data_IF_199096345706
#
_entry.id   IF_199096345706
#
_cell.length_a   1.000
_cell.length_b   1.000
_cell.length_c   1.000
_cell.angle_alpha   90.00
_cell.angle_beta   90.00
_cell.angle_gamma   90.00
#
_symmetry.space_group_name_H-M   'P 1'
#
loop_
_entity.id
_entity.type
_entity.pdbx_description
1 polymer ?
#
# COMPACT_ATOMS: atom_id res chain seq x y z
N UNK A 1 48.39 62.56 34.94
CA UNK A 1 46.51 63.03 34.20
C UNK A 1 46.85 62.03 32.52
N UNK A 2 45.64 60.80 32.70
CA UNK A 2 45.41 60.93 30.87
C UNK A 2 46.30 60.49 29.99
N UNK A 3 47.45 59.22 29.79
CA UNK A 3 46.52 58.45 28.82
C UNK A 3 45.57 58.37 28.52
N UNK A 4 45.87 58.35 26.81
CA UNK A 4 45.23 57.36 25.62
C UNK A 4 46.47 57.50 24.42
N UNK A 5 46.81 55.67 24.25
CA UNK A 5 46.93 55.50 23.10
C UNK A 5 45.96 55.33 22.11
N UNK A 6 46.50 55.78 20.71
CA UNK A 6 45.23 54.83 19.61
C UNK A 6 46.13 53.77 19.39
N UNK A 7 44.91 52.72 19.80
CA UNK A 7 44.39 51.55 19.54
C UNK A 7 44.13 52.00 18.45
N UNK A 8 44.39 51.90 16.64
CA UNK A 8 43.94 52.03 15.77
C UNK A 8 44.74 50.99 15.10
N UNK A 9 43.99 50.07 14.26
CA UNK A 9 44.63 49.00 13.54
C UNK A 9 45.66 47.72 13.90
N UNK A 10 44.69 47.06 14.61
CA UNK A 10 45.04 45.40 15.00
C UNK A 10 43.85 44.87 14.49
N UNK A 11 43.36 44.73 13.49
CA UNK A 11 42.74 43.87 12.67
C UNK A 11 42.77 44.32 10.79
N UNK A 12 43.77 44.09 10.50
CA UNK A 12 44.16 43.74 9.34
C UNK A 12 43.42 42.80 8.95
N UNK A 13 42.58 43.66 7.67
CA UNK A 13 41.25 42.63 6.38
C UNK A 13 41.83 41.42 5.88
N UNK A 14 41.16 40.28 6.51
CA UNK A 14 41.79 38.94 6.06
C UNK A 14 41.06 39.40 4.64
N UNK A 15 42.24 39.55 3.50
CA UNK A 15 42.09 39.51 1.91
C UNK A 15 42.34 38.18 2.12
N UNK A 16 40.96 37.45 1.40
CA UNK A 16 40.83 36.16 0.82
C UNK A 16 41.54 36.15 -0.82
N UNK A 17 42.49 36.38 -0.70
CA UNK A 17 43.49 35.71 -1.52
C UNK A 17 42.58 35.06 -2.75
N UNK A 18 42.00 35.30 -3.57
CA UNK A 18 41.09 34.19 -4.62
C UNK A 18 42.17 34.02 -5.29
N UNK A 19 42.75 32.35 -5.27
CA UNK A 19 43.65 31.85 -5.72
C UNK A 19 43.26 32.34 -7.50
N UNK A 20 44.39 31.78 -8.40
CA UNK A 20 44.26 32.05 -10.23
C UNK A 20 43.49 30.94 -10.13
N UNK A 21 42.14 30.87 -11.03
CA UNK A 21 41.48 29.80 -11.25
C UNK A 21 42.69 29.61 -13.02
N UNK A 22 43.19 28.37 -12.39
CA UNK A 22 43.82 27.99 -14.15
C UNK A 22 43.04 27.46 -14.88
N UNK A 23 42.48 27.69 -16.27
CA UNK A 23 41.48 27.59 -17.09
C UNK A 23 42.23 26.12 -17.17
N UNK A 24 40.90 25.34 -16.89
CA UNK A 24 41.55 23.71 -17.53
C UNK A 24 42.30 23.51 -18.64
N UNK A 25 42.78 22.38 -18.40
CA UNK A 25 43.39 22.23 -19.92
C UNK A 25 41.93 21.45 -20.95
N UNK A 26 42.03 21.95 -22.53
CA UNK A 26 40.91 21.44 -22.97
C UNK A 26 40.71 19.90 -23.34
N UNK A 27 41.64 19.22 -22.99
CA UNK A 27 41.35 17.98 -22.61
C UNK A 27 40.46 17.47 -21.09
N UNK A 28 40.95 18.36 -20.61
CA UNK A 28 40.54 17.76 -19.32
C UNK A 28 39.10 18.07 -19.00
N UNK A 29 38.94 19.25 -20.06
CA UNK A 29 37.54 19.76 -19.72
C UNK A 29 36.34 18.78 -20.73
N UNK A 30 36.65 17.93 -21.54
CA UNK A 30 35.94 17.54 -22.41
C UNK A 30 35.90 16.04 -21.87
N UNK A 31 37.13 15.16 -20.71
CA UNK A 31 36.68 13.86 -20.29
C UNK A 31 35.58 14.25 -18.62
N UNK A 32 36.05 15.43 -18.24
CA UNK A 32 35.00 15.90 -16.96
C UNK A 32 33.62 16.03 -17.44
N UNK A 33 33.05 16.78 -18.58
CA UNK A 33 32.23 16.66 -19.44
C UNK A 33 31.26 15.54 -19.68
N UNK A 34 32.35 14.34 -20.27
CA UNK A 34 32.13 13.00 -20.63
C UNK A 34 31.25 12.36 -19.31
N UNK A 35 32.25 12.55 -17.82
CA UNK A 35 31.69 11.80 -16.72
C UNK A 35 30.50 12.77 -15.94
N UNK A 36 30.30 13.90 -16.46
CA UNK A 36 29.23 14.65 -15.83
C UNK A 36 27.95 13.80 -16.69
N UNK A 37 27.79 14.14 -18.12
CA UNK A 37 26.91 13.32 -18.74
C UNK A 37 26.90 12.28 -18.25
N UNK A 38 27.99 11.36 -17.97
CA UNK A 38 27.87 9.81 -18.03
C UNK A 38 26.91 9.63 -16.44
N UNK A 39 27.42 10.37 -15.22
CA UNK A 39 26.44 10.40 -14.58
C UNK A 39 24.79 11.27 -14.62
N UNK A 40 24.93 12.81 -15.18
CA UNK A 40 23.34 12.70 -15.19
C UNK A 40 22.42 11.56 -16.34
N UNK A 41 23.33 10.66 -17.09
CA UNK A 41 22.58 9.58 -17.78
C UNK A 41 22.20 8.48 -16.83
N UNK A 42 22.78 8.55 -15.61
CA UNK A 42 23.12 7.26 -14.71
C UNK A 42 21.63 7.80 -13.73
N UNK A 43 21.99 9.00 -13.57
CA UNK A 43 21.13 9.29 -12.76
C UNK A 43 19.32 9.31 -12.69
N UNK A 44 19.39 9.65 -14.12
CA UNK A 44 18.06 9.62 -15.14
C UNK A 44 17.81 8.31 -14.98
N UNK A 45 18.48 7.00 -15.18
CA UNK A 45 18.44 5.53 -15.41
C UNK A 45 17.92 5.08 -14.25
N UNK A 46 18.61 5.91 -12.88
CA UNK A 46 18.15 5.03 -11.37
C UNK A 46 16.99 5.85 -11.10
N UNK A 47 16.40 7.37 -11.55
CA UNK A 47 15.36 7.47 -11.38
C UNK A 47 14.35 6.78 -12.09
N UNK A 48 14.39 6.20 -12.75
CA UNK A 48 13.58 5.65 -14.07
C UNK A 48 13.20 4.16 -13.45
N UNK A 49 14.28 3.45 -13.30
CA UNK A 49 14.78 1.86 -12.63
C UNK A 49 14.40 1.80 -11.32
N UNK A 50 14.94 3.20 -10.69
CA UNK A 50 14.60 2.83 -9.18
C UNK A 50 13.82 2.37 -7.89
N UNK A 51 14.10 1.17 -7.65
CA UNK A 51 12.91 -0.29 -7.16
C UNK A 51 12.21 1.25 -5.91
N UNK A 52 11.04 0.75 -5.78
CA UNK A 52 10.58 1.66 -4.21
C UNK A 52 10.23 2.90 -4.55
N UNK A 53 11.02 4.07 -5.89
CA UNK A 53 10.68 5.17 -5.83
C UNK A 53 10.35 5.61 -7.59
N UNK A 54 10.36 4.61 -8.88
CA UNK A 54 10.15 4.49 -10.03
C UNK A 54 8.88 4.97 -10.05
N UNK A 55 8.32 5.46 -11.58
CA UNK A 55 6.96 5.69 -12.20
C UNK A 55 6.13 4.80 -12.40
N UNK A 56 6.97 3.44 -12.45
CA UNK A 56 6.80 2.45 -12.81
C UNK A 56 6.09 1.49 -11.78
N UNK A 57 7.02 1.64 -10.51
CA UNK A 57 6.28 1.35 -9.22
C UNK A 57 5.06 1.71 -8.61
N UNK A 58 4.19 3.46 -9.01
CA UNK A 58 3.22 3.51 -9.06
C UNK A 58 2.19 3.34 -10.25
N UNK A 59 2.64 3.31 -10.78
CA UNK A 59 1.62 2.41 -12.30
C UNK A 59 1.23 1.19 -11.91
N UNK A 60 1.76 0.07 -11.34
CA UNK A 60 1.72 -0.95 -10.59
C UNK A 60 0.90 -0.96 -9.56
N UNK A 61 1.19 -0.23 -8.23
CA UNK A 61 0.34 -0.06 -7.34
C UNK A 61 -1.09 0.04 -7.78
N UNK A 62 -1.35 1.33 -8.43
CA UNK A 62 -2.46 1.96 -9.33
C UNK A 62 -3.25 0.86 -9.84
N UNK A 63 -2.50 -0.68 -10.34
CA UNK A 63 -3.42 -1.25 -11.04
C UNK A 63 -3.77 -2.72 -9.50
N UNK A 64 -2.87 -2.63 -8.98
CA UNK A 64 -3.39 -3.69 -8.40
C UNK A 64 -4.27 -3.54 -6.91
N UNK A 65 -4.30 -1.78 -6.62
CA UNK A 65 -5.43 -1.52 -6.20
C UNK A 65 -6.94 -1.64 -7.08
N UNK A 66 -6.92 -1.24 -8.39
CA UNK A 66 -8.28 -1.55 -8.82
C UNK A 66 -8.61 -2.29 -8.84
N UNK A 67 -7.32 -3.27 -9.12
CA UNK A 67 -7.92 -5.29 -8.98
C UNK A 67 -8.36 -5.60 -7.90
N UNK A 68 -7.54 -5.35 -6.32
CA UNK A 68 -8.19 -5.60 -5.29
C UNK A 68 -9.56 -5.02 -5.08
N UNK A 69 -9.49 -3.52 -5.39
CA UNK A 69 -11.61 -3.29 -5.39
C UNK A 69 -12.34 -3.99 -6.19
N UNK A 70 -12.12 -4.52 -6.93
CA UNK A 70 -12.81 -5.42 -8.22
C UNK A 70 -12.97 -7.22 -7.83
N UNK A 71 -12.03 -7.37 -7.18
CA UNK A 71 -12.45 -8.80 -6.42
C UNK A 71 -12.78 -8.67 -4.97
N UNK A 72 -12.63 -7.52 -4.19
CA UNK A 72 -13.48 -7.51 -3.23
C UNK A 72 -15.30 -7.57 -3.35
N UNK A 73 -15.11 -6.44 -4.24
CA UNK A 73 -17.24 -6.20 -5.03
C UNK A 73 -17.75 -7.64 -5.43
N UNK A 74 -16.87 -8.57 -6.13
CA UNK A 74 -17.33 -9.94 -6.18
C UNK A 74 -17.22 -10.99 -5.04
N UNK A 75 -16.65 -10.87 -4.27
CA UNK A 75 -16.76 -11.79 -3.44
C UNK A 75 -17.53 -11.70 -2.60
N UNK A 76 -18.09 -10.22 -2.35
CA UNK A 76 -19.26 -9.50 -1.78
C UNK A 76 -20.71 -10.58 -2.02
N UNK A 77 -20.89 -10.19 -3.44
CA UNK A 77 -21.77 -10.45 -4.56
C UNK A 77 -21.81 -11.91 -4.18
N UNK A 78 -20.84 -13.10 -4.65
CA UNK A 78 -20.55 -14.54 -4.27
C UNK A 78 -20.74 -14.38 -3.15
N UNK A 79 -20.58 -14.06 -1.79
CA UNK A 79 -21.59 -14.56 -0.68
C UNK A 79 -22.54 -14.11 -0.11
N UNK A 80 -23.20 -12.87 -1.13
CA UNK A 80 -24.92 -12.57 -0.64
C UNK A 80 -25.66 -13.48 -1.92
N UNK A 81 -24.98 -14.27 -3.05
CA UNK A 81 -26.04 -15.24 -3.83
C UNK A 81 -26.05 -16.42 -2.69
N UNK A 82 -24.74 -16.58 -1.95
CA UNK A 82 -24.42 -18.01 -1.23
C UNK A 82 -25.23 -18.30 -0.18
N UNK A 83 -25.61 -17.00 0.45
CA UNK A 83 -26.26 -16.84 1.81
C UNK A 83 -27.79 -17.15 1.35
N UNK A 84 -27.77 -16.29 -0.24
CA UNK A 84 -29.57 -16.36 -0.47
C UNK A 84 -30.40 -17.57 -0.99
N UNK A 85 -29.02 -18.65 -1.32
CA UNK A 85 -29.18 -19.58 -1.61
C UNK A 85 -29.29 -21.05 -0.37
N UNK A 86 -28.37 -20.99 0.64
CA UNK A 86 -28.72 -21.17 1.69
C UNK A 86 -29.81 -21.08 2.73
N UNK A 87 -30.36 -19.62 2.34
CA UNK A 87 -31.96 -19.41 2.94
C UNK A 87 -33.24 -19.90 2.28
N UNK A 88 -32.57 -20.16 1.25
CA UNK A 88 -34.02 -21.16 0.25
C UNK A 88 -34.22 -22.26 0.72
N UNK A 89 -32.98 -23.04 0.43
CA UNK A 89 -32.77 -24.46 0.80
C UNK A 89 -32.69 -24.79 2.69
N UNK A 90 -32.86 -23.96 3.16
CA UNK A 90 -32.92 -24.29 4.61
C UNK A 90 -34.82 -24.06 4.69
N UNK A 91 -35.00 -23.04 4.18
CA UNK A 91 -36.51 -22.59 4.34
C UNK A 91 -37.72 -23.50 3.74
N UNK A 92 -37.03 -24.50 2.68
CA UNK A 92 -37.70 -25.59 1.94
C UNK A 92 -37.34 -26.66 3.17
N UNK A 93 -36.11 -27.18 3.46
CA UNK A 93 -36.14 -28.16 3.98
C UNK A 93 -37.05 -28.40 5.72
N UNK A 94 -37.08 -27.14 6.07
CA UNK A 94 -38.15 -26.94 7.45
C UNK A 94 -39.55 -26.66 6.84
N UNK A 95 -40.20 -25.88 5.33
CA UNK A 95 -41.24 -26.58 5.29
C UNK A 95 -41.37 -28.15 5.20
N UNK A 96 -40.67 -28.82 4.82
CA UNK A 96 -40.98 -30.13 4.64
C UNK A 96 -40.62 -30.82 5.85
N UNK A 97 -40.01 -30.62 6.60
CA UNK A 97 -39.65 -30.96 7.72
C UNK A 97 -40.88 -31.04 9.07
N UNK A 98 -41.59 -29.70 8.80
CA UNK A 98 -42.79 -29.20 9.54
C UNK A 98 -44.09 -30.10 8.62
N UNK A 99 -44.49 -30.30 7.22
CA UNK A 99 -45.27 -31.14 6.98
C UNK A 99 -45.04 -32.40 7.30
N UNK A 100 -44.06 -33.16 7.34
CA UNK A 100 -43.57 -34.73 7.77
C UNK A 100 -43.97 -34.81 9.23
N UNK A 101 -43.75 -33.97 10.58
CA UNK A 101 -44.43 -33.86 11.54
C UNK A 101 -45.77 -33.71 12.12
N UNK A 102 -46.63 -33.09 11.37
CA UNK A 102 -47.86 -32.54 11.14
C UNK A 102 -48.86 -34.17 10.74
N UNK A 103 -47.77 -35.07 9.50
CA UNK A 103 -48.15 -35.78 8.76
C UNK A 103 -47.72 -37.37 10.27
N UNK A 104 -47.01 -36.66 10.84
CA UNK A 104 -46.77 -38.35 11.64
C UNK A 104 -45.62 -38.58 11.60
N UNK A 105 -44.79 -38.51 10.62
CA UNK A 105 -43.86 -38.90 10.27
C UNK A 105 -42.91 -38.71 10.66
N UNK A 106 -42.00 -39.62 11.39
CA UNK A 106 -40.81 -39.14 11.97
C UNK A 106 -39.13 -39.49 11.29
N UNK A 107 -38.14 -39.18 11.77
CA UNK A 107 -36.95 -39.75 11.54
C UNK A 107 -36.69 -41.28 11.34
N UNK A 108 -35.71 -41.53 10.49
CA UNK A 108 -35.48 -43.16 10.56
C UNK A 108 -34.75 -43.34 12.38
N UNK A 109 -33.72 -42.20 12.86
CA UNK A 109 -33.54 -42.17 13.93
C UNK A 109 -33.96 -41.02 15.13
N UNK A 110 -35.66 -40.89 15.03
CA UNK A 110 -36.16 -39.77 15.85
C UNK A 110 -37.25 -41.45 16.71
N UNK A 111 -37.62 -41.43 18.11
CA UNK A 111 -38.47 -41.92 18.88
C UNK A 111 -39.84 -40.58 19.25
N UNK A 112 -40.95 -40.90 18.81
CA UNK A 112 -41.74 -39.66 19.70
C UNK A 112 -42.07 -40.35 21.00
N UNK A 113 -42.10 -39.63 22.10
CA UNK A 113 -42.65 -39.95 23.35
C UNK A 113 -44.08 -38.77 23.29
N UNK A 114 -45.20 -39.76 23.56
CA UNK A 114 -46.46 -39.61 23.68
C UNK A 114 -46.68 -39.31 25.35
N UNK A 115 -46.55 -37.94 25.99
CA UNK A 115 -46.96 -37.90 27.36
C UNK A 115 -48.88 -37.79 27.37
N UNK A 116 -49.30 -38.77 28.46
CA UNK A 116 -50.73 -38.64 28.42
C UNK A 116 -51.22 -37.86 29.56
N UNK A 117 -51.76 -36.35 29.48
CA UNK A 117 -52.09 -35.38 30.26
C UNK A 117 -52.45 -36.19 31.81
N UNK A 118 -51.49 -35.78 32.65
CA UNK A 118 -51.60 -35.79 33.91
C UNK A 118 -52.98 -35.51 34.64
N UNK A 119 -53.73 -36.65 34.63
CA UNK A 119 -55.22 -37.08 34.83
C UNK A 119 -55.57 -35.98 36.67
N UNK A 120 -55.76 -34.79 36.87
CA UNK A 120 -56.31 -33.72 37.73
C UNK A 120 -56.98 -34.28 39.07
#
# INVERSE_FOLDING_TARGET
MKILTPIQNMFGAVSQRKKPRKPLSPLQEIRLLKIIIGLVILSILYLLFAPNTGVYTLLKLRRQAIGMEQQTAQLIKENQQLKNEIERITKDLQHLDRVARERGMLKDNEEAFDFPEAKK
#
